data_IF_280144102228
#
_entry.id   IF_280144102228
#
_cell.length_a   1.000
_cell.length_b   1.000
_cell.length_c   1.000
_cell.angle_alpha   90.00
_cell.angle_beta   90.00
_cell.angle_gamma   90.00
#
_symmetry.space_group_name_H-M   'P 1'
#
loop_
_entity.id
_entity.type
_entity.pdbx_description
1 polymer ?
#
# COMPACT_ATOMS: atom_id res chain seq x y z
N UNK A 1 -43.68 31.67 14.95
CA UNK A 1 -42.30 32.19 15.27
C UNK A 1 -41.72 30.58 14.42
N UNK A 2 -42.19 30.84 13.19
CA UNK A 2 -41.39 29.50 12.04
C UNK A 2 -40.20 29.78 11.54
N UNK A 3 -39.95 31.55 10.94
CA UNK A 3 -39.02 31.44 10.13
C UNK A 3 -37.16 31.56 10.96
N UNK A 4 -36.87 31.44 12.54
CA UNK A 4 -35.61 31.52 12.82
C UNK A 4 -35.49 29.98 12.69
N UNK A 5 -35.80 28.99 12.89
CA UNK A 5 -35.65 27.50 12.97
C UNK A 5 -35.27 27.27 11.44
N UNK A 6 -35.25 27.26 10.64
CA UNK A 6 -34.98 27.22 9.20
C UNK A 6 -33.40 27.36 8.69
N UNK A 7 -33.24 29.16 9.40
CA UNK A 7 -32.43 29.61 8.88
C UNK A 7 -30.84 28.88 9.38
N UNK A 8 -31.62 28.22 10.99
CA UNK A 8 -30.42 27.39 11.62
C UNK A 8 -29.59 25.87 11.01
N UNK A 9 -30.85 25.49 9.81
CA UNK A 9 -30.90 24.33 9.37
C UNK A 9 -29.73 24.25 7.99
N UNK A 10 -30.12 25.73 7.41
CA UNK A 10 -29.65 25.64 6.03
C UNK A 10 -27.78 25.94 6.78
N UNK A 11 -27.91 26.73 7.88
CA UNK A 11 -26.59 27.06 7.64
C UNK A 11 -25.63 25.39 8.19
N UNK A 12 -25.81 24.86 9.29
CA UNK A 12 -25.82 23.13 9.26
C UNK A 12 -25.52 22.65 7.83
N UNK A 13 -26.37 22.55 7.25
CA UNK A 13 -26.19 21.62 5.94
C UNK A 13 -24.99 22.25 5.17
N UNK A 14 -24.98 23.57 5.46
CA UNK A 14 -23.78 24.17 4.29
C UNK A 14 -22.31 24.21 5.20
N UNK A 15 -22.27 24.21 6.51
CA UNK A 15 -21.25 23.82 7.32
C UNK A 15 -20.90 22.15 7.08
N UNK A 16 -21.65 20.80 6.91
CA UNK A 16 -21.40 20.07 6.70
C UNK A 16 -21.13 19.73 5.42
N UNK A 17 -21.67 20.61 4.39
CA UNK A 17 -21.01 20.01 2.92
C UNK A 17 -19.62 20.85 2.60
N UNK A 18 -19.37 22.17 3.12
CA UNK A 18 -18.36 22.53 3.26
C UNK A 18 -16.85 21.02 4.51
N UNK A 19 -17.34 20.72 5.40
CA UNK A 19 -16.54 19.86 5.62
C UNK A 19 -16.17 18.64 4.96
N UNK A 20 -17.46 18.04 4.38
CA UNK A 20 -17.41 16.64 3.04
C UNK A 20 -16.05 17.40 2.48
N UNK A 21 -16.78 18.63 1.90
CA UNK A 21 -15.07 18.83 0.51
C UNK A 21 -14.19 19.26 1.19
N UNK A 22 -13.68 19.71 2.32
CA UNK A 22 -12.59 19.67 2.89
C UNK A 22 -11.69 18.09 2.81
N UNK A 23 -12.57 17.38 3.60
CA UNK A 23 -11.78 16.26 3.83
C UNK A 23 -10.85 15.43 2.67
N UNK A 24 -11.90 15.43 1.13
CA UNK A 24 -11.38 14.94 -0.04
C UNK A 24 -10.13 16.06 -0.65
N UNK A 25 -10.01 17.12 -0.30
CA UNK A 25 -9.05 17.73 -0.29
C UNK A 25 -8.03 17.96 -0.01
N UNK A 26 -8.10 17.72 1.32
CA UNK A 26 -6.65 17.27 2.45
C UNK A 26 -5.35 16.61 1.12
N UNK A 27 -5.50 15.58 0.80
CA UNK A 27 -4.54 15.20 0.36
C UNK A 27 -4.52 15.43 -1.21
N UNK A 28 -4.91 15.84 -2.37
CA UNK A 28 -4.69 16.79 -3.14
C UNK A 28 -3.99 17.86 -2.88
N UNK A 29 -3.91 18.73 -1.77
CA UNK A 29 -2.83 19.81 -1.26
C UNK A 29 -1.71 19.02 -1.31
N UNK A 30 -1.66 17.66 0.07
CA UNK A 30 -0.18 17.69 -0.19
C UNK A 30 0.26 16.91 -0.77
N UNK A 31 -0.34 16.59 -1.91
CA UNK A 31 0.63 16.00 -3.35
C UNK A 31 0.97 17.35 -3.75
N UNK A 32 -0.24 18.31 -3.84
CA UNK A 32 0.48 19.76 -4.83
C UNK A 32 1.84 20.02 -3.99
N UNK A 33 1.82 19.93 -2.51
CA UNK A 33 3.20 21.03 -2.13
C UNK A 33 4.14 20.06 -2.04
N UNK A 34 4.09 18.56 -2.42
CA UNK A 34 5.20 17.51 -2.71
C UNK A 34 5.53 18.09 -4.12
N UNK A 35 4.60 18.14 -5.01
CA UNK A 35 5.13 18.75 -6.68
C UNK A 35 5.52 19.94 -6.59
N UNK A 36 5.31 20.35 -5.82
CA UNK A 36 6.03 22.23 -5.55
C UNK A 36 7.37 22.00 -4.97
N UNK A 37 7.31 21.27 -4.07
CA UNK A 37 8.61 21.63 -3.20
C UNK A 37 9.91 20.81 -4.18
N UNK A 38 9.48 19.86 -4.65
CA UNK A 38 10.59 18.99 -5.99
C UNK A 38 10.56 19.29 -7.09
N UNK A 39 9.47 20.32 -7.40
CA UNK A 39 10.26 21.24 -8.98
C UNK A 39 11.44 22.05 -9.25
N UNK A 40 11.95 22.40 -7.77
CA UNK A 40 13.35 23.20 -8.34
C UNK A 40 14.40 22.15 -7.68
N UNK A 41 14.75 21.51 -8.92
CA UNK A 41 15.92 20.45 -8.80
C UNK A 41 17.35 21.20 -8.41
N UNK A 42 17.73 22.83 -8.15
CA UNK A 42 18.43 23.49 -7.70
C UNK A 42 18.89 23.56 -6.01
N UNK A 43 17.12 23.41 -5.14
CA UNK A 43 17.10 23.49 -3.70
C UNK A 43 16.57 21.93 -3.31
N UNK A 44 16.43 20.93 -4.57
CA UNK A 44 16.29 19.31 -3.74
C UNK A 44 16.82 18.32 -4.61
N UNK A 45 16.98 17.34 -3.54
CA UNK A 45 17.63 16.52 -5.02
C UNK A 45 15.92 15.84 -5.36
N UNK A 46 16.16 15.13 -6.80
CA UNK A 46 14.91 14.58 -7.31
C UNK A 46 14.61 13.94 -6.36
N UNK A 47 12.70 13.89 -6.34
CA UNK A 47 12.16 13.01 -5.39
C UNK A 47 12.28 11.54 -5.25
N UNK A 48 12.67 10.60 -4.36
CA UNK A 48 12.86 9.11 -4.20
C UNK A 48 11.98 8.59 -3.50
N UNK A 49 10.99 8.01 -3.80
CA UNK A 49 10.56 6.97 -2.38
C UNK A 49 11.20 6.22 -1.83
N UNK A 50 11.08 6.13 -0.46
CA UNK A 50 11.94 5.65 0.40
C UNK A 50 11.51 4.06 0.85
N UNK A 51 12.85 2.99 0.79
CA UNK A 51 12.20 1.70 0.99
C UNK A 51 12.15 1.89 2.42
N UNK A 52 11.61 0.15 2.37
CA UNK A 52 11.38 0.04 3.80
C UNK A 52 11.23 -1.69 3.57
N UNK A 53 11.53 -1.84 4.93
CA UNK A 53 12.15 -3.65 5.02
C UNK A 53 12.93 -4.43 4.04
N UNK A 54 13.09 -3.95 3.79
CA UNK A 54 14.48 -4.34 2.80
C UNK A 54 15.85 -5.12 3.23
N UNK A 55 16.43 -4.60 4.50
CA UNK A 55 17.04 -5.78 5.15
C UNK A 55 16.55 -6.98 6.09
N UNK A 56 15.04 -7.23 5.85
CA UNK A 56 14.73 -8.38 6.86
C UNK A 56 14.64 -9.70 6.23
N UNK A 57 15.17 -10.25 6.70
CA UNK A 57 15.02 -11.71 6.51
C UNK A 57 13.98 -12.30 5.45
N UNK A 58 14.28 -13.18 4.82
CA UNK A 58 13.33 -13.43 3.41
C UNK A 58 12.89 -12.69 2.18
N UNK A 59 13.68 -11.11 2.47
CA UNK A 59 13.06 -10.45 1.29
C UNK A 59 13.26 -11.38 -0.28
N UNK A 60 12.31 -10.77 -1.13
CA UNK A 60 12.00 -11.58 -2.33
C UNK A 60 12.62 -10.72 -3.22
N UNK A 61 13.86 -10.77 -3.55
CA UNK A 61 14.47 -9.61 -4.46
C UNK A 61 13.73 -9.34 -6.15
N UNK A 62 13.09 -8.17 -5.99
CA UNK A 62 11.75 -8.06 -7.43
C UNK A 62 10.29 -7.84 -7.24
N UNK A 63 10.34 -8.15 -5.26
CA UNK A 63 9.07 -8.13 -5.60
C UNK A 63 8.74 -6.87 -4.58
N UNK A 64 7.58 -6.54 -4.38
CA UNK A 64 7.45 -5.44 -3.93
C UNK A 64 5.92 -4.93 -3.51
N UNK A 65 5.54 -4.31 -2.26
CA UNK A 65 4.59 -3.41 -1.86
C UNK A 65 4.62 -1.93 -2.43
N UNK A 66 3.52 -1.36 -3.67
CA UNK A 66 4.00 -0.25 -3.80
C UNK A 66 2.96 1.05 -3.32
N UNK A 67 2.90 1.65 -2.00
CA UNK A 67 2.02 2.52 -1.43
C UNK A 67 2.09 4.08 -1.99
N UNK A 68 0.57 3.88 -2.60
CA UNK A 68 0.08 5.25 -3.41
C UNK A 68 -0.25 6.33 -2.46
N UNK A 69 0.01 7.53 -2.39
CA UNK A 69 -0.68 8.72 -1.74
C UNK A 69 -2.50 8.70 -2.05
N UNK A 70 -2.75 8.88 -0.53
CA UNK A 70 -4.35 9.18 -0.65
C UNK A 70 -4.81 9.80 -1.75
N UNK A 71 -5.60 9.60 -2.76
CA UNK A 71 -6.48 10.08 -3.94
C UNK A 71 -5.78 9.74 -5.17
N UNK A 72 -4.63 9.43 -4.93
CA UNK A 72 -4.13 8.94 -6.34
C UNK A 72 -4.92 7.67 -7.02
N UNK A 73 -4.68 7.06 -8.65
CA UNK A 73 -5.24 6.02 -8.80
C UNK A 73 -4.16 5.18 -9.59
N UNK A 74 -4.23 4.15 -9.46
CA UNK A 74 -3.49 3.43 -9.93
C UNK A 74 -3.04 3.30 -11.46
N UNK A 75 -4.15 3.99 -12.38
CA UNK A 75 -4.53 4.05 -13.82
C UNK A 75 -3.30 5.50 -14.06
N UNK A 76 -3.56 6.77 -12.73
CA UNK A 76 -2.43 7.56 -13.29
C UNK A 76 -1.17 7.92 -12.87
N UNK A 77 -0.76 6.40 -11.86
CA UNK A 77 0.40 5.93 -11.04
C UNK A 77 1.13 5.32 -12.52
N UNK A 78 0.26 4.23 -13.43
CA UNK A 78 0.64 3.60 -14.77
C UNK A 78 1.02 4.42 -15.26
N UNK A 79 0.19 5.69 -15.66
CA UNK A 79 0.59 6.32 -16.86
C UNK A 79 1.77 6.79 -16.59
N UNK A 80 2.15 7.79 -15.41
CA UNK A 80 3.42 8.39 -15.18
C UNK A 80 4.60 7.38 -15.04
N UNK A 81 4.87 6.62 -14.94
CA UNK A 81 5.19 5.41 -14.94
C UNK A 81 5.57 4.09 -16.37
N UNK A 82 4.43 4.75 -17.80
CA UNK A 82 4.53 3.48 -18.44
C UNK A 82 5.40 3.12 -19.34
N UNK A 83 5.91 4.37 -19.69
CA UNK A 83 7.20 4.29 -20.54
C UNK A 83 8.65 3.67 -20.31
N UNK A 84 8.69 3.32 -18.66
CA UNK A 84 9.87 2.76 -17.97
C UNK A 84 9.58 1.58 -17.04
N UNK A 85 8.24 1.81 -16.87
CA UNK A 85 7.77 0.16 -16.10
C UNK A 85 6.73 -0.25 -16.57
N UNK A 86 6.80 -1.42 -16.98
CA UNK A 86 5.64 -2.20 -17.60
C UNK A 86 4.99 -2.72 -16.70
N UNK A 87 3.72 -1.87 -15.87
CA UNK A 87 3.26 -2.39 -14.92
C UNK A 87 2.32 -3.56 -14.89
N UNK A 88 1.44 -3.21 -15.71
CA UNK A 88 0.49 -4.18 -16.37
C UNK A 88 0.58 -5.75 -15.93
N UNK A 89 1.79 -6.34 -16.75
CA UNK A 89 2.07 -7.73 -16.40
C UNK A 89 3.15 -7.90 -14.70
N UNK A 90 3.09 -7.05 -13.83
CA UNK A 90 3.97 -7.30 -12.82
C UNK A 90 2.47 -7.09 -11.80
N UNK A 91 1.82 -6.35 -11.95
CA UNK A 91 1.09 -6.23 -10.85
C UNK A 91 0.31 -7.63 -10.27
N UNK A 92 0.61 -8.28 -9.21
CA UNK A 92 -0.11 -9.52 -8.85
C UNK A 92 -1.43 -9.33 -7.65
N UNK A 93 -1.56 -7.98 -7.55
CA UNK A 93 -2.46 -7.40 -6.35
C UNK A 93 -2.40 -6.50 -6.02
N UNK A 94 -4.05 -5.87 -6.08
CA UNK A 94 -4.07 -4.49 -5.55
C UNK A 94 -5.19 -4.59 -4.38
N UNK A 95 -4.48 -3.40 -3.26
CA UNK A 95 -5.53 -3.13 -2.05
C UNK A 95 -6.23 -1.84 -1.86
N UNK A 96 -7.47 -1.79 -2.33
CA UNK A 96 -8.19 -0.26 -2.28
C UNK A 96 -7.76 0.15 -1.34
N UNK A 97 -7.71 1.85 -1.64
CA UNK A 97 -7.75 2.99 -0.41
C UNK A 97 -9.07 2.56 0.63
N UNK A 98 -7.91 3.07 1.82
CA UNK A 98 -8.96 2.91 2.85
C UNK A 98 -8.56 4.38 4.06
N UNK A 99 -9.64 4.47 4.95
CA UNK A 99 -9.32 5.78 5.61
C UNK A 99 -8.05 5.94 6.56
N UNK A 100 -6.49 4.51 6.48
CA UNK A 100 -5.77 4.14 6.93
C UNK A 100 -4.94 3.99 6.19
N UNK A 101 -5.04 4.05 5.25
CA UNK A 101 -4.01 4.09 3.95
C UNK A 101 -4.20 4.06 2.79
N UNK A 102 -3.44 4.62 1.95
CA UNK A 102 -3.59 5.03 0.51
C UNK A 102 -3.36 3.58 -0.33
N UNK A 103 -4.05 3.72 -1.72
CA UNK A 103 -4.67 2.94 -2.34
C UNK A 103 -2.90 2.23 -2.49
N UNK A 104 -2.24 0.59 -2.56
CA UNK A 104 -1.53 0.14 -2.86
C UNK A 104 -1.65 -1.02 -3.47
N UNK A 105 -0.33 -1.52 -4.44
CA UNK A 105 -0.25 -2.82 -4.88
C UNK A 105 0.80 -3.86 -4.78
N UNK A 106 1.21 -4.93 -5.22
CA UNK A 106 2.08 -5.85 -5.13
C UNK A 106 2.76 -6.31 -6.30
N UNK A 107 3.26 -5.94 -6.79
CA UNK A 107 4.27 -6.42 -8.16
C UNK A 107 5.57 -7.26 -7.59
N UNK A 108 5.78 -7.92 -8.60
CA UNK A 108 6.70 -8.73 -8.68
C UNK A 108 7.49 -9.10 -10.29
N UNK A 109 8.59 -9.33 -10.26
CA UNK A 109 9.67 -9.71 -11.37
C UNK A 109 9.91 -8.49 -12.11
N UNK A 110 10.08 -7.28 -10.78
CA UNK A 110 10.28 -5.83 -11.30
C UNK A 110 11.44 -5.49 -11.35
N UNK A 111 12.33 -5.08 -12.07
CA UNK A 111 14.08 -5.03 -12.51
C UNK A 111 14.25 -3.79 -12.04
N UNK A 112 15.61 -3.23 -11.71
CA UNK A 112 16.10 -2.22 -11.11
C UNK A 112 15.62 -0.75 -12.44
N UNK A 113 15.31 -0.97 -13.06
CA UNK A 113 15.27 -0.30 -14.31
C UNK A 113 13.68 0.64 -13.61
N UNK A 114 12.46 -0.23 -13.65
CA UNK A 114 11.40 -0.58 -13.46
C UNK A 114 10.91 -0.11 -12.43
N UNK A 115 11.61 -0.18 -10.74
CA UNK A 115 11.88 0.10 -9.37
C UNK A 115 12.22 1.15 -9.71
N UNK A 116 13.16 2.02 -10.18
CA UNK A 116 13.84 3.52 -10.29
C UNK A 116 12.82 4.45 -10.62
N UNK A 117 12.30 3.92 -11.61
CA UNK A 117 10.90 4.36 -12.48
C UNK A 117 9.63 4.61 -11.18
N UNK A 118 9.34 3.44 -10.84
CA UNK A 118 8.08 3.79 -9.46
C UNK A 118 8.68 4.71 -8.38
N UNK A 119 10.07 4.49 -7.67
CA UNK A 119 10.33 5.33 -7.15
C UNK A 119 10.30 7.13 -7.42
N UNK A 120 10.64 7.06 -8.79
CA UNK A 120 10.52 8.86 -8.83
C UNK A 120 9.32 9.19 -9.22
N UNK A 121 7.84 8.62 -8.83
CA UNK A 121 6.76 9.54 -9.16
C UNK A 121 6.47 9.60 -7.36
N UNK A 122 6.10 10.82 -7.52
CA UNK A 122 6.05 11.75 -6.30
C UNK A 122 4.47 11.11 -5.61
N UNK A 123 3.67 10.16 -6.44
CA UNK A 123 2.55 10.06 -5.85
C UNK A 123 2.98 8.37 -4.91
N UNK A 124 4.15 8.31 -5.35
CA UNK A 124 4.21 6.42 -3.85
C UNK A 124 4.79 7.48 -2.89
N UNK A 125 4.34 7.30 -1.70
CA UNK A 125 4.74 7.31 -0.57
C UNK A 125 6.13 6.51 -0.01
N UNK A 126 5.93 5.16 -0.60
CA UNK A 126 6.83 4.60 -0.32
C UNK A 126 7.11 3.11 -0.84
N UNK A 127 8.21 2.32 -1.09
CA UNK A 127 8.05 1.14 -1.18
C UNK A 127 8.82 -0.13 -0.24
N UNK A 128 7.57 -1.61 0.18
CA UNK A 128 8.07 -2.18 0.71
C UNK A 128 8.50 -3.68 0.34
N UNK A 129 9.94 -3.81 0.76
CA UNK A 129 10.07 -4.87 0.21
C UNK A 129 9.57 -6.20 0.38
N UNK A 130 9.22 -6.63 -0.76
CA UNK A 130 8.28 -8.81 0.07
C UNK A 130 9.23 -9.13 0.71
N UNK A 131 8.50 -9.84 1.36
CA UNK A 131 8.92 -10.97 2.22
C UNK A 131 8.27 -12.74 2.30
N UNK A 132 8.66 -13.62 2.39
CA UNK A 132 7.98 -14.74 2.14
C UNK A 132 8.13 -15.13 3.72
N UNK A 133 7.26 -15.45 4.21
CA UNK A 133 6.39 -15.87 5.54
C UNK A 133 6.85 -17.03 5.64
N UNK A 134 8.40 -17.41 6.57
CA UNK A 134 8.02 -19.00 6.68
C UNK A 134 7.09 -19.22 7.62
N UNK A 135 6.22 -19.74 7.92
CA UNK A 135 5.57 -20.23 8.67
C UNK A 135 6.26 -21.51 9.11
N UNK A 136 6.72 -21.52 10.14
CA UNK A 136 7.57 -22.76 10.17
C UNK A 136 5.98 -23.07 11.67
N UNK A 137 5.57 -24.44 10.47
CA UNK A 137 4.00 -25.00 10.94
C UNK A 137 5.12 -26.25 11.46
N UNK A 138 5.50 -26.16 12.89
CA UNK A 138 5.99 -26.66 13.77
C UNK A 138 5.48 -28.36 14.00
N UNK A 139 5.13 -28.95 12.90
CA UNK A 139 4.36 -30.36 13.06
C UNK A 139 5.83 -31.11 13.81
N UNK A 140 6.30 -31.11 15.05
CA UNK A 140 6.79 -32.55 15.21
C UNK A 140 5.35 -33.73 15.31
N UNK A 141 5.29 -34.24 14.47
CA UNK A 141 3.96 -35.50 14.72
C UNK A 141 5.18 -36.60 15.28
N UNK A 142 5.21 -36.62 16.39
CA UNK A 142 5.14 -37.72 17.34
C UNK A 142 4.22 -38.42 17.25
N UNK A 143 5.05 -39.64 16.07
CA UNK A 143 4.06 -40.68 15.48
C UNK A 143 4.40 -41.59 16.63
N UNK A 144 3.96 -41.91 17.80
CA UNK A 144 3.63 -42.70 18.67
C UNK A 144 3.23 -44.28 18.21
N UNK A 145 4.69 -45.01 18.65
CA UNK A 145 4.65 -46.24 18.38
C UNK A 145 3.48 -47.63 18.48
N UNK A 146 3.26 -47.79 17.53
CA UNK A 146 1.92 -49.01 17.65
C UNK A 146 2.19 -49.96 19.05
N UNK A 147 1.26 -49.65 19.72
CA UNK A 147 0.97 -50.40 20.77
C UNK A 147 0.99 -51.83 20.39
N UNK A 148 2.11 -52.92 20.84
CA UNK A 148 2.28 -54.05 20.95
C UNK A 148 0.72 -54.88 21.93
N UNK A 149 0.03 -55.27 20.83
CA UNK A 149 -0.92 -56.19 21.23
C UNK A 149 -0.67 -57.49 21.60
N UNK A 150 -0.69 -57.92 23.34
CA UNK A 150 -0.24 -58.98 23.77
C UNK A 150 -1.57 -59.88 24.25
N UNK A 151 -1.40 -60.59 22.90
CA UNK A 151 -2.46 -61.41 23.43
C UNK A 151 -2.05 -62.76 24.37
N UNK A 152 -2.61 -62.41 25.65
CA UNK A 152 -2.51 -63.07 26.72
C UNK A 152 -3.89 -64.24 26.41
N UNK A 153 -3.22 -65.65 26.58
CA UNK A 153 -3.93 -66.71 26.30
C UNK A 153 -4.97 -67.11 27.97
N UNK A 154 -5.70 -68.07 27.54
CA UNK A 154 -6.38 -68.90 28.21
C UNK A 154 -6.48 -68.82 29.46
N UNK A 155 -7.95 -68.78 30.24
CA UNK A 155 -8.82 -69.84 31.19
C UNK A 155 -10.44 -70.22 30.81
#
# INVERSE_FOLDING_TARGET
>A
MSRLVVRSTAAVAILLLLSIGISSKRSAISLLWRKALYSNPHLMPPYRAPFTGCDWPGVVQGSYAVFLHHGCTLEKHKEQVGRQANLESRITRVVPETSYHGLYYFAEQVDDVEIDAIRSDIAVDMIECDRTVEVDIGTKVDVDQPAERHWGEAR
#
